data_IF_495514400014
#
_entry.id   IF_495514400014
#
_cell.length_a   1.000
_cell.length_b   1.000
_cell.length_c   1.000
_cell.angle_alpha   90.00
_cell.angle_beta   90.00
_cell.angle_gamma   90.00
#
_symmetry.space_group_name_H-M   'P 1'
#
loop_
_entity.id
_entity.type
_entity.pdbx_description
1 polymer ?
#
# COMPACT_ATOMS: atom_id res chain seq x y z
N UNK A 1 -7.86 12.99 7.32
CA UNK A 1 -6.37 14.27 7.17
C UNK A 1 -6.51 13.94 8.66
N UNK A 2 -7.34 14.65 9.97
CA UNK A 2 -7.04 14.93 10.82
C UNK A 2 -5.63 14.07 11.72
N UNK A 3 -6.41 12.49 11.73
CA UNK A 3 -4.95 11.47 12.45
C UNK A 3 -2.89 12.06 11.86
N UNK A 4 -3.38 12.29 10.23
CA UNK A 4 -2.19 12.67 10.12
C UNK A 4 -1.79 14.29 10.29
N UNK A 5 -1.99 14.92 10.65
CA UNK A 5 -1.97 16.62 11.22
C UNK A 5 -1.59 16.06 12.35
N UNK A 6 -2.31 15.34 13.36
CA UNK A 6 -1.35 15.08 14.55
C UNK A 6 -0.33 14.12 14.51
N UNK A 7 -0.12 13.07 13.86
CA UNK A 7 0.90 12.56 13.91
C UNK A 7 2.04 12.63 12.85
N UNK A 8 2.48 13.89 12.83
CA UNK A 8 3.84 13.73 12.10
C UNK A 8 4.76 12.91 12.54
N UNK A 9 5.44 12.24 10.97
CA UNK A 9 6.27 11.33 11.29
C UNK A 9 6.28 9.68 11.53
N UNK A 10 5.03 9.33 12.00
CA UNK A 10 4.45 8.32 12.46
C UNK A 10 3.28 7.77 11.60
N UNK A 11 2.51 8.87 10.82
CA UNK A 11 1.60 7.89 10.13
C UNK A 11 1.69 8.53 8.47
N UNK A 12 1.55 8.44 7.23
CA UNK A 12 2.15 8.21 6.06
C UNK A 12 0.10 8.16 5.60
N UNK A 13 -0.39 8.45 4.63
CA UNK A 13 -1.36 8.18 3.49
C UNK A 13 -0.76 8.32 2.35
N UNK A 14 -1.65 7.35 1.51
CA UNK A 14 -1.34 7.28 -0.04
C UNK A 14 -2.36 7.14 0.21
N UNK A 15 -3.15 6.92 -1.29
CA UNK A 15 -4.28 7.27 -2.15
C UNK A 15 -4.05 6.82 -2.79
N UNK A 16 -4.82 5.48 -3.92
CA UNK A 16 -5.07 5.76 -5.36
C UNK A 16 -6.52 5.25 -5.53
N UNK A 17 -6.91 6.03 -6.84
CA UNK A 17 -8.19 5.79 -7.53
C UNK A 17 -8.35 5.28 -8.60
N UNK A 18 -8.86 4.85 -9.33
CA UNK A 18 -9.29 3.95 -10.51
C UNK A 18 -9.74 5.17 -11.86
N UNK A 19 -10.18 6.10 -11.13
CA UNK A 19 -11.01 6.61 -12.06
C UNK A 19 -11.22 8.26 -11.22
N UNK A 20 -9.47 8.93 -11.78
CA UNK A 20 -10.00 10.56 -10.68
C UNK A 20 -10.86 11.42 -11.52
N UNK A 21 -10.90 12.31 -10.32
CA UNK A 21 -11.32 13.61 -11.10
C UNK A 21 -10.41 14.69 -10.59
N UNK A 22 -10.79 15.79 -11.57
CA UNK A 22 -10.08 16.85 -11.77
C UNK A 22 -9.18 17.33 -10.54
N UNK A 23 -7.96 17.62 -10.24
CA UNK A 23 -7.06 17.97 -9.15
C UNK A 23 -6.52 17.06 -8.49
N UNK A 24 -6.80 15.52 -8.77
CA UNK A 24 -6.33 14.59 -7.64
C UNK A 24 -4.81 14.67 -8.52
N UNK A 25 -3.65 14.05 -7.39
CA UNK A 25 -2.20 13.89 -7.29
C UNK A 25 -2.09 12.81 -6.80
N UNK A 26 -2.80 11.98 -6.75
CA UNK A 26 -2.05 10.35 -5.86
C UNK A 26 -1.85 9.66 -7.07
N UNK A 27 -1.73 8.55 -6.41
CA UNK A 27 -2.00 7.01 -7.55
C UNK A 27 -3.45 6.97 -8.41
N UNK A 28 -3.18 6.47 -8.90
CA UNK A 28 -4.19 6.16 -10.30
C UNK A 28 -4.32 4.58 -11.10
N UNK A 29 -5.51 4.07 -10.72
CA UNK A 29 -5.30 2.58 -10.89
C UNK A 29 -5.16 1.70 -9.85
N UNK A 30 -4.84 0.33 -9.91
CA UNK A 30 -5.10 -0.66 -8.74
C UNK A 30 -3.59 -0.62 -8.44
N UNK A 31 -3.28 -1.35 -7.15
CA UNK A 31 -1.81 -0.78 -6.64
C UNK A 31 -1.19 -1.75 -7.24
N UNK A 32 0.20 -0.99 -7.77
CA UNK A 32 1.18 -1.43 -8.50
C UNK A 32 2.85 -1.57 -7.44
N UNK A 33 3.85 -2.52 -7.75
CA UNK A 33 5.08 -2.45 -7.21
C UNK A 33 5.48 -0.60 -7.21
N UNK A 34 5.34 0.15 -8.00
CA UNK A 34 6.24 1.13 -7.25
C UNK A 34 5.01 2.05 -6.68
N UNK A 35 4.19 2.19 -6.59
CA UNK A 35 3.12 2.24 -5.14
C UNK A 35 3.88 1.78 -3.73
N UNK A 36 3.65 0.55 -3.78
CA UNK A 36 4.48 -0.13 -2.74
C UNK A 36 6.33 0.53 -2.49
N UNK A 37 6.63 0.28 -3.15
CA UNK A 37 7.93 0.92 -3.02
C UNK A 37 8.37 2.24 -2.85
N UNK A 38 7.36 3.04 -3.04
CA UNK A 38 7.44 4.61 -2.68
C UNK A 38 6.38 4.89 -1.39
N UNK A 39 6.12 4.07 -0.70
CA UNK A 39 4.97 4.41 -0.18
C UNK A 39 4.77 3.38 1.18
N UNK A 40 5.07 2.58 1.04
CA UNK A 40 5.39 1.38 1.94
C UNK A 40 6.60 1.61 2.42
N UNK A 41 6.81 0.78 3.95
CA UNK A 41 8.27 0.57 4.30
C UNK A 41 9.12 -0.70 3.66
N UNK A 42 10.34 -0.47 3.48
CA UNK A 42 11.02 -1.48 3.17
C UNK A 42 11.33 -2.32 3.30
N UNK A 43 11.26 -3.50 2.60
CA UNK A 43 10.79 -5.15 3.53
C UNK A 43 12.63 -5.60 4.65
N UNK A 44 11.64 -5.86 5.62
CA UNK A 44 12.21 -6.21 6.77
C UNK A 44 11.60 -7.16 7.61
N UNK A 45 12.90 -7.29 8.53
CA UNK A 45 11.91 -8.32 9.51
C UNK A 45 11.79 -7.76 10.72
N UNK A 46 11.27 -6.47 10.88
CA UNK A 46 10.49 -5.45 11.75
C UNK A 46 9.46 -4.92 10.78
N UNK A 47 8.83 -5.18 9.71
CA UNK A 47 7.80 -4.54 8.87
C UNK A 47 7.06 -5.54 9.12
N UNK A 48 5.45 -5.40 9.10
CA UNK A 48 4.41 -6.23 9.13
C UNK A 48 3.82 -5.12 7.62
N UNK A 49 2.98 -6.26 6.87
CA UNK A 49 2.29 -5.76 6.18
C UNK A 49 0.88 -6.27 6.40
N UNK A 50 -0.26 -5.24 6.49
CA UNK A 50 -1.34 -5.85 7.03
C UNK A 50 -2.38 -5.18 5.46
N UNK A 51 -2.93 -5.74 5.06
CA UNK A 51 -4.00 -5.97 3.50
C UNK A 51 -5.44 -6.19 3.83
N UNK A 52 -6.04 -5.56 3.87
CA UNK A 52 -7.96 -5.78 3.80
C UNK A 52 -8.13 -5.27 2.46
N UNK A 53 -9.30 -6.03 1.92
CA UNK A 53 -9.87 -5.58 0.50
C UNK A 53 -10.00 -6.78 -0.17
N UNK A 54 -10.83 -6.73 -1.40
CA UNK A 54 -11.95 -7.64 -2.09
C UNK A 54 -10.61 -8.33 -2.11
N UNK A 55 -10.83 -9.68 -2.99
CA UNK A 55 -10.29 -10.97 -2.79
C UNK A 55 -9.26 -10.54 -4.41
N UNK A 56 -10.09 -10.41 -5.57
CA UNK A 56 -8.82 -9.75 -6.39
C UNK A 56 -8.18 -8.83 -5.91
N UNK A 57 -8.23 -7.22 -5.50
CA UNK A 57 -7.46 -6.50 -4.95
C UNK A 57 -6.44 -7.31 -4.12
N UNK A 58 -6.31 -8.46 -3.21
CA UNK A 58 -5.47 -8.72 -2.21
C UNK A 58 -4.52 -9.62 -3.31
N UNK A 59 -5.06 -10.85 -4.36
CA UNK A 59 -4.50 -12.14 -5.03
C UNK A 59 -3.98 -11.36 -6.39
N UNK A 60 -4.64 -10.48 -6.98
CA UNK A 60 -3.42 -10.06 -8.20
C UNK A 60 -2.83 -8.92 -8.25
N UNK A 61 -3.72 -7.60 -7.01
CA UNK A 61 -2.67 -6.15 -6.90
C UNK A 61 -1.27 -6.52 -5.85
N UNK A 62 -1.89 -6.63 -4.65
CA UNK A 62 -1.34 -6.30 -3.83
C UNK A 62 -0.27 -7.88 -3.27
N UNK A 63 -0.46 -8.98 -2.96
CA UNK A 63 0.44 -10.08 -2.90
C UNK A 63 1.47 -10.37 -3.94
N UNK A 64 1.29 -10.17 -5.58
CA UNK A 64 2.48 -10.27 -6.44
C UNK A 64 3.34 -9.49 -6.57
N UNK A 65 2.90 -7.99 -5.91
CA UNK A 65 3.74 -6.85 -5.89
C UNK A 65 4.77 -6.74 -4.72
N UNK A 66 4.37 -7.37 -3.55
CA UNK A 66 4.83 -7.28 -2.43
C UNK A 66 5.60 -8.20 -2.63
N UNK A 67 5.22 -9.61 -3.08
CA UNK A 67 6.69 -10.83 -3.69
C UNK A 67 7.75 -10.26 -4.72
N UNK A 68 7.03 -9.67 -5.30
CA UNK A 68 7.81 -8.56 -6.59
C UNK A 68 9.10 -7.82 -5.29
N UNK A 69 8.98 -7.55 -5.16
CA UNK A 69 9.72 -6.33 -4.12
C UNK A 69 10.52 -6.96 -2.99
N UNK A 70 10.24 -8.44 -2.54
CA UNK A 70 11.05 -8.97 -1.68
C UNK A 70 10.55 -8.70 -0.32
N UNK A 71 9.12 -8.59 -0.18
CA UNK A 71 8.68 -8.93 0.81
C UNK A 71 7.91 -9.96 1.69
N UNK A 72 8.30 -10.82 2.76
CA UNK A 72 8.63 -12.29 3.22
C UNK A 72 6.64 -12.66 3.08
N UNK A 73 6.04 -13.23 2.14
CA UNK A 73 4.87 -14.01 3.10
C UNK A 73 4.53 -14.57 4.49
N UNK A 74 5.61 -14.53 4.89
CA UNK A 74 4.88 -14.84 6.70
C UNK A 74 4.84 -13.56 7.47
N UNK A 75 5.03 -12.41 6.96
CA UNK A 75 5.01 -11.11 7.23
C UNK A 75 3.74 -10.20 6.42
N UNK A 76 3.62 -11.07 5.52
CA UNK A 76 1.59 -10.25 4.68
C UNK A 76 0.59 -11.12 5.39
N UNK A 77 -0.48 -10.25 6.15
CA UNK A 77 -1.34 -10.63 6.18
C UNK A 77 -2.65 -9.70 5.39
N UNK A 78 -3.24 -11.06 5.08
CA UNK A 78 -5.21 -10.55 4.68
C UNK A 78 -6.27 -10.60 5.90
N UNK A 79 -7.03 -9.59 5.83
CA UNK A 79 -7.83 -9.39 7.00
C UNK A 79 -9.17 -9.52 5.83
#
# INVERSE_FOLDING_TARGET
EEVLRQNPGRFRLYLTVDRPKDGWTQGVGFISADMIERNLPAPSDKSIILMCGPPPMINFACKPNLEKLGYSPKRCFAY
#
